data_IF_412404149664
#
_entry.id   IF_412404149664
#
_cell.length_a   1.000
_cell.length_b   1.000
_cell.length_c   1.000
_cell.angle_alpha   90.00
_cell.angle_beta   90.00
_cell.angle_gamma   90.00
#
_symmetry.space_group_name_H-M   'P 1'
#
loop_
_entity.id
_entity.type
_entity.pdbx_description
1 polymer ?
#
# COMPACT_ATOMS: atom_id res chain seq x y z
N UNK A 1 -3.38 -21.66 -19.19
CA UNK A 1 -3.09 -21.06 -17.88
C UNK A 1 -3.90 -19.70 -17.74
N UNK A 2 -4.99 -19.49 -16.71
CA UNK A 2 -5.74 -18.67 -16.60
C UNK A 2 -4.88 -17.50 -16.47
N UNK A 3 -5.32 -16.09 -16.44
CA UNK A 3 -4.49 -14.67 -16.33
C UNK A 3 -4.59 -14.80 -14.56
N UNK A 4 -3.35 -14.02 -14.01
CA UNK A 4 -3.45 -14.24 -12.49
C UNK A 4 -4.38 -13.20 -12.06
N UNK A 5 -4.36 -11.75 -12.63
CA UNK A 5 -5.34 -10.87 -12.62
C UNK A 5 -6.26 -10.97 -14.11
N UNK A 6 -7.82 -10.52 -13.52
CA UNK A 6 -8.72 -10.07 -14.48
C UNK A 6 -9.48 -9.33 -14.14
N UNK A 7 -9.90 -8.13 -13.90
CA UNK A 7 -10.67 -7.67 -13.51
C UNK A 7 -11.39 -6.28 -14.96
N UNK A 8 -12.26 -6.23 -15.21
CA UNK A 8 -12.86 -5.94 -16.42
C UNK A 8 -14.56 -5.23 -16.01
N UNK A 9 -14.78 -4.94 -14.24
CA UNK A 9 -15.70 -4.42 -14.11
C UNK A 9 -16.03 -4.29 -12.60
N UNK A 10 -16.21 -2.93 -11.97
CA UNK A 10 -16.46 -3.18 -10.01
C UNK A 10 -17.78 -3.80 -9.98
N UNK A 11 -18.46 -4.21 -10.74
CA UNK A 11 -19.33 -5.07 -10.38
C UNK A 11 -19.85 -6.73 -10.83
N UNK A 12 -18.95 -7.02 -11.06
CA UNK A 12 -18.90 -8.44 -11.97
C UNK A 12 -18.89 -9.50 -10.75
N UNK A 13 -18.87 -10.65 -10.50
CA UNK A 13 -19.12 -11.40 -9.84
C UNK A 13 -17.16 -11.48 -9.22
N UNK A 14 -16.87 -11.29 -8.27
CA UNK A 14 -16.05 -11.18 -7.50
C UNK A 14 -15.08 -12.40 -6.86
N UNK A 15 -13.93 -13.05 -7.24
CA UNK A 15 -13.54 -14.15 -7.31
C UNK A 15 -12.36 -14.30 -6.38
N UNK A 16 -11.43 -13.52 -6.27
CA UNK A 16 -10.70 -13.14 -5.56
C UNK A 16 -10.35 -11.84 -5.55
N UNK A 17 -9.40 -11.40 -4.21
CA UNK A 17 -9.77 -10.11 -3.54
C UNK A 17 -8.37 -10.47 -2.48
N UNK A 18 -7.85 -8.90 -2.45
CA UNK A 18 -6.48 -8.81 -1.93
C UNK A 18 -7.17 -8.23 -0.82
N UNK A 19 -6.91 -8.49 0.42
CA UNK A 19 -6.85 -7.58 2.19
C UNK A 19 -5.61 -7.41 2.57
N UNK A 20 -5.25 -6.91 3.57
CA UNK A 20 -4.41 -6.62 4.65
C UNK A 20 -5.22 -6.21 6.17
N UNK A 21 -5.30 -7.65 6.89
CA UNK A 21 -5.78 -7.73 8.38
C UNK A 21 -4.95 -6.83 9.12
N UNK A 22 -5.34 -5.99 9.71
CA UNK A 22 -5.23 -4.70 10.75
C UNK A 22 -4.12 -5.52 11.68
N UNK A 23 -3.21 -5.02 11.92
CA UNK A 23 -1.83 -5.35 13.07
C UNK A 23 -1.34 -4.31 14.08
N UNK A 24 -0.40 -4.32 14.56
CA UNK A 24 0.29 -3.66 15.60
C UNK A 24 0.58 -2.21 15.07
N UNK A 25 0.81 -2.35 14.02
CA UNK A 25 0.71 -0.43 12.99
C UNK A 25 -0.65 0.33 13.71
N UNK A 26 -1.46 -0.03 14.20
CA UNK A 26 -2.59 0.19 14.40
C UNK A 26 -2.48 0.99 16.40
N UNK A 27 -2.04 0.29 16.68
CA UNK A 27 -1.39 0.59 18.42
C UNK A 27 -0.17 1.27 18.23
N UNK A 28 0.46 1.56 17.16
CA UNK A 28 1.14 2.73 17.01
C UNK A 28 0.78 4.15 16.12
N UNK A 29 -0.44 4.73 16.47
CA UNK A 29 -1.03 5.43 16.24
C UNK A 29 -1.31 6.09 17.46
N UNK A 30 -0.66 7.16 17.33
CA UNK A 30 -0.71 8.27 19.02
C UNK A 30 -1.53 9.69 18.93
N UNK A 31 -2.11 9.84 19.37
CA UNK A 31 -2.80 11.10 19.59
C UNK A 31 -2.05 12.37 18.68
N UNK A 32 -0.96 12.47 19.06
CA UNK A 32 -0.11 13.37 18.62
C UNK A 32 0.11 13.91 17.30
N UNK A 33 0.31 12.56 16.87
CA UNK A 33 0.51 11.92 14.64
C UNK A 33 -0.59 11.60 14.12
N UNK A 34 -1.91 11.43 14.77
CA UNK A 34 -3.10 11.08 13.71
C UNK A 34 -3.08 11.27 12.62
N UNK A 35 -2.99 12.77 12.45
CA UNK A 35 -3.26 13.49 11.05
C UNK A 35 -2.04 13.59 10.29
N UNK A 36 -0.96 13.21 10.57
CA UNK A 36 0.61 13.04 9.90
C UNK A 36 0.30 11.60 9.52
N UNK A 37 -0.13 10.89 10.05
CA UNK A 37 -0.56 9.14 9.71
C UNK A 37 -1.91 9.09 8.85
N UNK A 38 -2.86 10.09 8.73
CA UNK A 38 -3.96 10.09 7.92
C UNK A 38 -5.04 9.55 8.07
N UNK A 39 -5.27 9.67 9.94
CA UNK A 39 -6.22 8.75 10.41
C UNK A 39 -7.08 10.13 11.40
N UNK A 40 -8.30 9.59 11.64
CA UNK A 40 -9.25 10.32 12.23
C UNK A 40 -9.09 10.24 13.93
N UNK A 41 -9.20 8.96 14.65
CA UNK A 41 -9.03 8.17 15.34
C UNK A 41 -8.25 7.37 15.40
N UNK A 42 -7.72 6.66 17.03
CA UNK A 42 -7.00 5.28 17.61
C UNK A 42 -8.23 4.50 17.51
N UNK A 43 -8.10 3.23 16.36
CA UNK A 43 -8.80 2.37 16.61
C UNK A 43 -8.74 1.61 17.59
N UNK A 44 -9.12 0.53 18.46
CA UNK A 44 -9.22 -0.43 19.30
C UNK A 44 -8.68 -1.82 18.26
N UNK A 45 -7.82 -2.02 18.39
CA UNK A 45 -7.09 -3.29 17.42
C UNK A 45 -7.91 -4.18 17.66
N UNK A 46 -8.08 -4.80 18.81
CA UNK A 46 -9.17 -6.36 18.59
C UNK A 46 -10.33 -6.23 17.85
N UNK A 47 -11.03 -5.00 18.67
CA UNK A 47 -12.20 -5.03 17.76
C UNK A 47 -11.95 -4.74 16.39
N UNK A 48 -11.35 -3.87 15.78
CA UNK A 48 -10.89 -3.98 14.56
C UNK A 48 -10.73 -5.17 13.55
N UNK A 49 -9.84 -5.98 14.43
CA UNK A 49 -9.53 -7.30 14.00
C UNK A 49 -10.46 -8.45 13.96
N UNK A 50 -11.78 -8.22 14.94
CA UNK A 50 -12.27 -9.40 15.16
C UNK A 50 -13.47 -8.42 13.45
N UNK A 51 -13.67 -7.46 13.73
CA UNK A 51 -14.67 -6.93 12.04
C UNK A 51 -13.88 -7.45 11.21
N UNK A 52 -12.59 -7.13 10.49
CA UNK A 52 -11.89 -7.08 9.53
C UNK A 52 -12.07 -8.83 9.37
N UNK A 53 -12.02 -9.33 10.43
CA UNK A 53 -11.98 -11.29 10.27
C UNK A 53 -13.71 -11.60 9.78
N UNK A 54 -14.97 -11.12 10.55
CA UNK A 54 -15.91 -11.17 9.80
C UNK A 54 -16.37 -10.72 8.63
N UNK A 55 -15.89 -9.74 7.63
CA UNK A 55 -15.85 -9.16 6.64
C UNK A 55 -15.17 -9.91 5.68
N UNK A 56 -13.93 -10.49 5.94
CA UNK A 56 -13.02 -11.85 5.55
C UNK A 56 -14.15 -13.14 5.50
N UNK A 57 -14.69 -12.98 6.10
CA UNK A 57 -15.77 -14.55 6.36
C UNK A 57 -17.03 -14.71 5.77
N UNK A 58 -17.34 -13.17 5.50
CA UNK A 58 -18.58 -13.02 4.77
C UNK A 58 -18.28 -12.94 2.97
N UNK A 59 -16.81 -12.72 2.88
CA UNK A 59 -16.62 -12.61 1.43
C UNK A 59 -16.36 -14.53 1.04
N UNK A 60 -15.42 -15.39 2.12
CA UNK A 60 -14.97 -16.70 2.07
C UNK A 60 -16.58 -17.58 1.84
N UNK A 61 -17.65 -17.01 2.58
CA UNK A 61 -19.14 -17.81 2.14
C UNK A 61 -19.29 -17.50 1.17
N UNK A 62 -19.18 -16.53 0.25
CA UNK A 62 -19.76 -16.39 -1.26
C UNK A 62 -18.86 -17.44 -2.35
N UNK A 63 -18.09 -17.89 -1.60
CA UNK A 63 -16.82 -18.46 -2.44
C UNK A 63 -16.13 -17.75 -2.90
N UNK A 64 -15.19 -16.53 -2.57
CA UNK A 64 -14.49 -15.26 -3.07
C UNK A 64 -13.07 -16.26 -2.08
N UNK A 65 -11.86 -15.96 -3.00
CA UNK A 65 -10.71 -16.45 -2.78
C UNK A 65 -10.05 -15.47 -2.04
N UNK A 66 -10.11 -15.22 -0.57
CA UNK A 66 -9.23 -13.76 0.23
C UNK A 66 -7.39 -14.10 0.37
N UNK A 67 -6.90 -13.03 -0.68
CA UNK A 67 -5.51 -13.56 -0.19
C UNK A 67 -5.32 -12.48 0.81
N UNK A 68 -3.97 -12.43 1.55
CA UNK A 68 -3.16 -11.17 2.29
C UNK A 68 -2.16 -10.80 1.79
N UNK A 69 -2.32 -9.47 1.89
CA UNK A 69 -0.81 -8.41 1.44
C UNK A 69 0.22 -8.93 2.11
N UNK A 70 0.24 -9.34 3.33
CA UNK A 70 1.79 -9.63 4.13
C UNK A 70 2.27 -11.22 3.97
N UNK A 71 1.50 -11.83 3.89
CA UNK A 71 1.27 -13.13 3.33
C UNK A 71 2.19 -13.83 1.87
N UNK A 72 1.10 -12.97 0.86
CA UNK A 72 1.75 -12.61 -0.49
C UNK A 72 2.99 -11.90 -0.48
N UNK A 73 3.49 -11.22 -0.17
CA UNK A 73 4.68 -10.40 0.30
C UNK A 73 5.83 -11.48 0.60
N UNK A 74 5.41 -12.43 1.80
CA UNK A 74 6.45 -13.13 2.48
C UNK A 74 6.83 -14.28 1.79
N UNK A 75 5.90 -15.20 0.61
CA UNK A 75 6.00 -16.04 -0.44
C UNK A 75 7.19 -15.40 -1.34
N UNK A 76 6.42 -13.99 -1.48
CA UNK A 76 7.32 -13.40 -2.87
C UNK A 76 9.18 -13.12 -2.30
N UNK A 77 9.10 -12.75 -1.10
CA UNK A 77 10.51 -12.72 -0.28
C UNK A 77 10.98 -14.27 0.08
N UNK A 78 11.35 -15.25 -1.43
CA UNK A 78 11.79 -16.46 -1.05
C UNK A 78 13.57 -16.83 -0.80
N UNK A 79 13.95 -15.54 -1.16
CA UNK A 79 15.61 -16.02 -0.82
C UNK A 79 16.03 -14.58 -0.17
N UNK A 80 17.10 -14.86 0.75
CA UNK A 80 17.59 -14.16 1.37
C UNK A 80 18.18 -12.75 1.08
N UNK A 81 18.88 -12.94 -0.43
CA UNK A 81 19.10 -11.98 -1.36
C UNK A 81 18.23 -10.99 -1.65
N UNK A 82 16.81 -11.31 -1.50
CA UNK A 82 15.04 -10.55 -1.62
C UNK A 82 14.83 -9.75 -0.36
N UNK A 83 15.02 -10.91 0.56
CA UNK A 83 14.94 -10.33 1.77
C UNK A 83 15.60 -9.03 2.57
N UNK A 84 17.26 -9.26 2.00
CA UNK A 84 18.15 -8.15 1.85
C UNK A 84 17.52 -6.77 1.29
N UNK A 85 17.34 -7.06 -0.33
CA UNK A 85 16.72 -5.95 -0.84
C UNK A 85 15.56 -5.02 -0.58
N UNK A 86 14.53 -5.80 0.31
CA UNK A 86 12.96 -5.83 0.58
C UNK A 86 13.71 -4.52 1.87
N UNK A 87 14.38 -5.30 2.85
CA UNK A 87 14.67 -4.11 4.30
C UNK A 87 15.17 -3.17 3.46
N UNK A 88 16.40 -3.14 2.46
CA UNK A 88 17.14 -1.85 2.18
C UNK A 88 16.29 -0.61 1.55
N UNK A 89 15.35 -1.18 0.58
CA UNK A 89 14.47 -0.37 -0.37
C UNK A 89 13.41 0.15 1.12
N UNK A 90 13.07 -0.46 2.29
CA UNK A 90 12.04 -0.04 2.72
C UNK A 90 12.61 1.12 3.58
N UNK A 91 13.76 1.00 3.94
CA UNK A 91 14.47 1.86 4.94
C UNK A 91 15.04 3.22 4.19
N UNK A 92 15.32 2.68 2.89
CA UNK A 92 15.49 3.90 2.20
C UNK A 92 14.36 4.76 1.74
N UNK A 93 13.04 4.44 1.75
CA UNK A 93 12.13 5.00 1.54
C UNK A 93 11.24 5.57 2.81
N UNK A 94 12.23 5.19 3.82
CA UNK A 94 12.03 5.94 4.98
C UNK A 94 12.53 7.28 5.52
N UNK A 95 12.29 7.76 6.25
CA UNK A 95 12.59 9.19 6.20
C UNK A 95 14.15 9.38 7.43
N UNK A 96 14.43 8.11 7.39
CA UNK A 96 15.77 7.72 8.16
C UNK A 96 17.21 8.27 7.63
N UNK A 97 17.39 9.44 8.37
CA UNK A 97 19.20 10.20 7.85
C UNK A 97 20.12 9.70 8.59
N UNK A 98 19.75 8.47 9.72
CA UNK A 98 20.94 8.05 10.87
C UNK A 98 21.67 6.97 10.12
N UNK A 99 22.82 6.94 9.38
CA UNK A 99 23.29 5.77 9.23
C UNK A 99 23.34 4.96 10.52
N UNK A 100 23.64 4.78 11.62
CA UNK A 100 23.87 4.33 12.97
C UNK A 100 22.36 3.78 13.23
N UNK A 101 21.69 4.42 13.20
CA UNK A 101 20.03 3.92 13.44
C UNK A 101 19.58 2.89 12.39
N UNK A 102 19.84 3.21 10.35
CA UNK A 102 19.51 2.52 9.93
C UNK A 102 20.24 1.12 10.01
N UNK A 103 21.45 0.96 9.94
CA UNK A 103 21.85 -0.13 10.54
C UNK A 103 21.94 -1.22 11.62
N UNK A 104 21.41 -0.44 12.88
CA UNK A 104 20.85 -0.96 13.78
C UNK A 104 19.67 -1.73 13.48
N UNK A 105 18.60 -0.78 12.52
CA UNK A 105 17.64 -1.43 12.45
C UNK A 105 17.44 -2.51 11.60
N UNK A 106 18.19 -2.01 10.54
CA UNK A 106 18.74 -3.33 9.30
C UNK A 106 18.83 -4.54 9.85
N UNK A 107 19.79 -4.55 10.78
CA UNK A 107 20.10 -5.76 11.26
C UNK A 107 19.27 -6.32 12.03
N UNK A 108 18.24 -5.64 13.08
CA UNK A 108 17.29 -5.83 14.09
C UNK A 108 16.26 -6.69 13.34
N UNK A 109 15.68 -6.14 11.77
CA UNK A 109 14.47 -6.83 11.09
C UNK A 109 15.24 -7.75 10.37
N UNK A 110 16.43 -7.95 9.90
CA UNK A 110 17.10 -9.24 9.18
C UNK A 110 17.85 -10.36 10.48
N UNK A 111 17.08 -10.55 11.34
CA UNK A 111 17.05 -11.01 12.50
C UNK A 111 16.15 -11.99 12.82
N UNK A 112 14.51 -11.09 12.27
CA UNK A 112 13.02 -11.86 12.18
C UNK A 112 13.04 -12.69 11.04
N UNK A 113 12.44 -13.60 11.87
CA UNK A 113 11.77 -14.59 10.85
C UNK A 113 10.73 -13.54 9.53
N UNK A 114 11.21 -13.79 8.46
CA UNK A 114 10.22 -13.36 6.97
C UNK A 114 9.14 -12.18 7.55
N UNK A 115 8.15 -13.30 7.07
CA UNK A 115 6.56 -12.67 7.99
C UNK A 115 6.37 -12.12 9.00
N UNK A 116 7.54 -12.45 10.07
CA UNK A 116 7.27 -11.73 11.56
C UNK A 116 8.37 -10.25 10.92
N UNK A 117 9.14 -10.41 10.04
CA UNK A 117 9.93 -9.21 9.70
C UNK A 117 8.87 -8.18 8.75
N UNK A 118 8.38 -8.68 8.03
CA UNK A 118 7.31 -7.83 7.44
C UNK A 118 6.03 -7.41 8.16
N UNK A 119 5.65 -7.82 8.89
CA UNK A 119 4.93 -7.66 9.86
C UNK A 119 5.41 -6.48 10.72
N UNK A 120 6.36 -6.70 11.04
CA UNK A 120 7.50 -5.72 12.11
C UNK A 120 7.42 -4.88 11.53
N UNK A 121 7.93 -4.22 9.91
CA UNK A 121 8.01 -3.45 8.84
C UNK A 121 6.64 -2.51 8.63
N UNK A 122 5.68 -3.33 8.90
CA UNK A 122 4.20 -2.80 8.50
C UNK A 122 4.05 -2.05 9.78
N UNK A 123 4.07 -2.63 11.18
CA UNK A 123 4.52 -1.95 12.41
C UNK A 123 4.73 -0.95 12.59
N UNK A 124 6.13 -0.84 12.06
CA UNK A 124 7.32 0.39 12.80
C UNK A 124 7.76 -0.19 13.84
N UNK A 125 8.60 0.41 14.27
CA UNK A 125 9.38 0.17 15.01
C UNK A 125 9.91 1.31 16.33
N UNK A 126 9.38 1.80 16.83
CA UNK A 126 9.93 2.01 18.46
C UNK A 126 11.14 2.71 18.81
N UNK A 127 11.38 3.74 19.62
CA UNK A 127 12.79 3.83 19.51
C UNK A 127 13.04 2.86 21.06
N UNK A 128 12.47 2.31 21.75
CA UNK A 128 12.47 1.75 23.50
C UNK A 128 12.63 0.06 22.81
N UNK A 129 12.61 0.06 21.85
CA UNK A 129 12.51 -1.61 21.31
C UNK A 129 14.16 -2.07 20.94
N UNK A 130 14.72 -0.94 20.24
CA UNK A 130 16.19 -1.19 19.86
C UNK A 130 16.62 -0.02 20.60
N UNK A 131 17.74 -1.11 21.25
CA UNK A 131 19.18 0.02 21.69
C UNK A 131 20.18 0.11 21.02
N UNK A 132 20.43 1.10 20.28
CA UNK A 132 21.41 1.58 19.47
C UNK A 132 23.20 1.51 20.47
N UNK A 133 23.70 1.53 19.82
CA UNK A 133 25.34 1.45 20.05
C UNK A 133 25.86 2.29 20.88
N UNK A 134 26.37 2.56 21.55
CA UNK A 134 26.99 3.72 22.25
C UNK A 134 27.34 5.07 21.22
N UNK A 135 27.22 5.81 21.41
CA UNK A 135 27.68 7.31 20.60
C UNK A 135 29.12 7.71 21.24
N UNK A 136 29.88 7.49 20.14
CA UNK A 136 30.85 8.32 20.82
C UNK A 136 30.71 9.70 20.42
N UNK A 137 30.54 10.59 20.06
CA UNK A 137 29.73 11.83 20.15
C UNK A 137 28.58 12.35 20.23
N UNK A 138 28.21 12.22 21.32
CA UNK A 138 26.73 13.03 21.76
C UNK A 138 26.43 14.09 21.05
N UNK A 139 26.03 14.57 19.95
CA UNK A 139 25.40 15.54 19.33
C UNK A 139 24.30 16.37 20.19
N UNK A 140 24.35 17.76 20.34
CA UNK A 140 23.42 18.19 21.21
C UNK A 140 22.10 18.04 20.47
N UNK A 141 21.90 18.06 19.11
CA UNK A 141 20.01 17.88 18.36
C UNK A 141 19.62 16.37 18.99
N UNK A 142 20.35 15.10 19.15
CA UNK A 142 20.60 14.19 19.43
C UNK A 142 19.59 14.10 20.93
N UNK A 143 20.12 14.86 21.91
CA UNK A 143 19.94 15.01 23.39
C UNK A 143 18.31 15.68 23.51
N UNK A 144 17.96 16.89 22.51
CA UNK A 144 17.20 17.40 22.37
C UNK A 144 15.88 17.00 21.42
N UNK A 145 16.38 15.99 20.54
CA UNK A 145 14.86 15.14 19.59
C UNK A 145 14.45 13.89 20.12
N UNK A 146 15.50 13.66 20.93
CA UNK A 146 15.68 12.26 22.04
C UNK A 146 14.14 11.59 22.36
N UNK A 147 13.42 13.04 23.01
CA UNK A 147 11.83 13.21 23.48
C UNK A 147 10.81 13.32 23.01
N UNK A 148 10.90 13.51 21.60
CA UNK A 148 9.55 14.43 21.08
C UNK A 148 8.97 12.89 20.10
N UNK A 149 9.73 12.47 19.16
CA UNK A 149 9.50 11.74 18.11
C UNK A 149 9.54 9.94 18.35
N UNK A 150 8.80 9.20 18.63
CA UNK A 150 8.57 7.98 19.52
C UNK A 150 9.27 6.77 18.47
N UNK A 151 9.15 6.87 17.25
CA UNK A 151 9.69 6.05 16.47
C UNK A 151 10.79 6.49 15.23
N UNK A 152 11.97 5.15 15.28
CA UNK A 152 12.48 4.65 14.58
C UNK A 152 12.37 4.60 12.85
N UNK A 153 11.36 3.59 12.83
CA UNK A 153 10.64 3.51 11.72
C UNK A 153 8.97 3.92 11.88
N UNK A 154 8.64 4.68 11.00
CA UNK A 154 6.95 5.21 11.15
C UNK A 154 6.03 3.54 10.64
N UNK A 155 5.02 3.70 11.52
CA UNK A 155 3.86 2.59 11.54
C UNK A 155 3.24 2.70 10.26
N UNK A 156 2.34 2.19 9.20
CA UNK A 156 1.92 1.92 8.08
C UNK A 156 0.21 2.09 8.28
N UNK A 157 -0.03 2.36 9.20
CA UNK A 157 -1.50 2.33 9.36
C UNK A 157 -2.54 2.32 8.42
N UNK A 158 -2.31 2.46 7.58
CA UNK A 158 -3.55 2.98 5.99
C UNK A 158 -3.56 1.63 5.38
N UNK A 159 -2.72 0.48 5.89
CA UNK A 159 -2.26 -0.90 4.81
C UNK A 159 -3.74 -1.47 4.78
N UNK A 160 -4.84 -1.46 5.77
CA UNK A 160 -6.02 -1.89 5.44
C UNK A 160 -6.69 -1.85 4.67
N UNK A 161 -6.37 -0.38 4.01
CA UNK A 161 -7.13 0.18 2.75
C UNK A 161 -6.30 -0.37 1.49
N UNK A 162 -6.63 -1.31 1.16
CA UNK A 162 -5.82 -1.90 0.26
C UNK A 162 -6.00 -1.46 -1.31
N UNK A 163 -7.09 -0.78 -1.48
CA UNK A 163 -7.45 -0.04 -2.84
C UNK A 163 -6.63 0.64 -3.26
N UNK A 164 -6.16 1.55 -2.07
CA UNK A 164 -5.03 2.72 -2.96
C UNK A 164 -3.61 2.10 -3.45
N UNK A 165 -2.57 1.62 -2.73
CA UNK A 165 -1.76 1.13 -2.84
C UNK A 165 -1.69 0.41 -4.76
N UNK A 166 -2.19 0.06 -4.87
CA UNK A 166 -2.38 -0.73 -6.26
C UNK A 166 -3.93 -0.97 -6.89
N UNK A 167 -4.34 -1.20 -8.11
CA UNK A 167 -5.40 -1.17 -8.88
C UNK A 167 -5.28 -2.11 -9.48
N UNK A 168 -5.90 -3.23 -10.11
CA UNK A 168 -6.45 -4.27 -10.91
C UNK A 168 -7.31 -3.82 -11.87
N UNK A 169 -6.29 -3.83 -12.95
CA UNK A 169 -6.89 -3.17 -14.47
C UNK A 169 -6.50 -4.25 -15.80
N UNK A 170 -8.23 -5.13 -15.91
CA UNK A 170 -8.20 -5.85 -16.98
C UNK A 170 -6.72 -6.76 -16.81
N UNK A 171 -5.98 -7.25 -17.56
CA UNK A 171 -5.04 -8.36 -16.65
C UNK A 171 -3.60 -7.82 -16.54
N UNK A 172 -4.01 -6.24 -15.99
CA UNK A 172 -2.57 -5.88 -15.37
C UNK A 172 -2.97 -5.29 -13.85
N UNK A 173 -2.12 -4.18 -13.76
CA UNK A 173 -2.22 -3.21 -12.43
C UNK A 173 -1.66 -1.67 -13.10
N UNK A 174 -2.22 -1.15 -11.72
CA UNK A 174 -0.90 0.28 -11.57
C UNK A 174 -0.56 -0.52 -10.07
N UNK A 175 0.65 0.16 -10.00
CA UNK A 175 1.84 0.15 -8.08
C UNK A 175 1.62 1.75 -8.24
N UNK A 176 1.04 2.23 -7.66
CA UNK A 176 0.56 3.70 -7.38
C UNK A 176 1.98 4.59 -6.90
N UNK A 177 2.13 5.74 -7.44
CA UNK A 177 2.78 6.86 -6.64
C UNK A 177 1.85 7.96 -5.66
N UNK A 178 1.63 6.98 -4.43
CA UNK A 178 0.99 8.05 -3.25
C UNK A 178 1.14 9.24 -3.13
N UNK A 179 0.31 10.18 -3.05
CA UNK A 179 -0.02 11.93 -2.90
C UNK A 179 1.27 12.04 -1.96
N UNK A 180 0.54 11.96 -0.57
CA UNK A 180 1.42 11.72 0.61
C UNK A 180 2.04 10.95 0.86
N UNK A 181 3.55 11.25 1.58
CA UNK A 181 4.90 10.81 1.59
C UNK A 181 4.94 9.73 2.45
N UNK A 182 4.05 9.92 3.59
CA UNK A 182 3.78 8.88 4.86
C UNK A 182 3.14 7.30 4.20
N UNK A 183 2.57 7.32 3.09
CA UNK A 183 1.28 6.40 2.13
C UNK A 183 2.67 5.94 1.14
N UNK A 184 3.82 6.12 0.43
CA UNK A 184 4.39 5.76 -0.58
C UNK A 184 5.24 4.37 -0.51
N UNK A 185 5.48 3.96 0.88
CA UNK A 185 6.31 2.83 1.34
C UNK A 185 4.97 1.95 0.64
N UNK A 186 3.87 1.83 1.11
CA UNK A 186 2.63 0.74 1.00
C UNK A 186 2.76 0.13 -0.64
N UNK A 187 2.97 0.90 -0.99
CA UNK A 187 3.25 0.60 -2.69
C UNK A 187 4.30 -0.48 -2.64
N UNK A 188 5.69 -0.18 -2.36
CA UNK A 188 6.45 -1.27 -2.49
C UNK A 188 5.70 -2.90 -2.05
N UNK A 189 5.09 -3.14 -1.46
CA UNK A 189 4.49 -4.15 -1.33
C UNK A 189 4.22 -5.31 -2.25
N UNK A 190 3.38 -4.41 -2.81
CA UNK A 190 2.77 -4.75 -4.17
C UNK A 190 3.69 -4.79 -5.13
N UNK A 191 4.56 -3.95 -5.24
CA UNK A 191 5.50 -4.14 -6.17
C UNK A 191 6.35 -5.76 -6.15
N UNK A 192 7.18 -6.02 -4.59
CA UNK A 192 7.45 -7.44 -4.70
C UNK A 192 6.96 -8.50 -5.08
N UNK A 193 5.07 -8.10 -5.11
CA UNK A 193 4.44 -9.28 -5.19
C UNK A 193 4.15 -9.60 -6.88
N UNK A 194 4.30 -8.30 -7.59
CA UNK A 194 4.20 -8.27 -8.58
C UNK A 194 5.85 -8.67 -9.75
N UNK A 195 6.89 -8.06 -8.86
CA UNK A 195 8.13 -8.78 -9.38
C UNK A 195 8.00 -10.16 -9.28
N UNK A 196 7.79 -10.64 -7.73
CA UNK A 196 8.76 -12.28 -7.60
C UNK A 196 7.77 -13.14 -6.91
N UNK A 197 6.37 -12.72 -6.74
CA UNK A 197 5.69 -13.63 -6.09
C UNK A 197 5.17 -14.67 -7.20
N UNK A 198 5.23 -16.52 -7.15
CA UNK A 198 5.17 -17.41 -8.24
C UNK A 198 3.94 -17.39 -8.76
N UNK A 199 2.83 -16.60 -8.35
CA UNK A 199 1.68 -16.81 -8.92
C UNK A 199 1.44 -15.24 -10.05
N UNK A 200 2.44 -13.93 -9.71
CA UNK A 200 2.19 -13.16 -10.31
C UNK A 200 3.07 -12.62 -11.12
N UNK A 201 4.26 -13.22 -11.06
CA UNK A 201 5.34 -12.38 -11.60
C UNK A 201 5.84 -13.29 -12.85
N UNK A 202 6.22 -11.84 -13.80
CA UNK A 202 5.83 -12.11 -15.35
C UNK A 202 4.83 -12.24 -15.81
N UNK A 203 3.81 -12.02 -15.10
CA UNK A 203 2.65 -12.58 -15.76
C UNK A 203 0.93 -11.54 -15.71
N UNK A 204 1.45 -10.31 -15.60
CA UNK A 204 0.90 -8.76 -14.92
C UNK A 204 1.63 -7.34 -15.56
N UNK A 205 0.84 -6.82 -17.03
CA UNK A 205 1.45 -5.97 -17.18
C UNK A 205 1.22 -4.63 -16.16
N UNK A 206 2.94 -3.60 -15.95
CA UNK A 206 2.38 -2.89 -15.42
C UNK A 206 1.76 -1.32 -15.79
N UNK A 207 0.33 -0.90 -15.46
CA UNK A 207 0.26 0.06 -16.74
C UNK A 207 0.78 1.55 -15.94
N UNK A 208 0.79 1.91 -14.87
CA UNK A 208 1.34 2.90 -13.72
C UNK A 208 2.68 2.13 -12.87
N UNK A 209 3.29 2.84 -12.60
CA UNK A 209 4.67 2.50 -11.83
C UNK A 209 4.65 3.63 -10.22
N UNK A 210 5.17 2.70 -9.16
CA UNK A 210 5.15 3.85 -7.83
C UNK A 210 6.92 4.76 -7.66
N UNK A 211 7.13 3.81 -8.75
CA UNK A 211 8.61 5.47 -9.56
C UNK A 211 8.18 6.64 -10.11
N UNK A 212 7.58 6.86 -10.83
CA UNK A 212 6.76 7.61 -11.48
C UNK A 212 6.52 9.21 -10.61
N UNK A 213 6.67 10.16 -11.51
CA UNK A 213 6.84 11.56 -10.73
C UNK A 213 5.77 11.73 -10.25
N UNK A 214 4.29 11.27 -11.01
CA UNK A 214 3.16 12.13 -10.27
C UNK A 214 2.65 11.23 -9.85
N UNK A 215 1.43 11.79 -8.97
CA UNK A 215 0.49 10.72 -7.95
C UNK A 215 -0.66 10.42 -8.47
N UNK A 216 -0.93 9.22 -8.24
CA UNK A 216 -2.29 8.49 -8.33
C UNK A 216 -2.16 7.17 -7.56
N UNK A 217 -3.74 7.11 -6.90
CA UNK A 217 -4.33 6.29 -5.78
C UNK A 217 -5.30 5.65 -6.20
N UNK A 218 -5.49 4.25 -6.22
CA UNK A 218 -6.63 3.70 -6.50
C UNK A 218 -8.15 3.89 -6.03
N UNK A 219 -8.26 4.40 -5.45
CA UNK A 219 -9.88 4.89 -5.00
C UNK A 219 -10.12 6.18 -5.95
N UNK A 220 -9.36 6.46 -6.89
CA UNK A 220 -9.63 7.08 -7.93
C UNK A 220 -10.15 6.12 -9.32
N UNK A 221 -9.61 4.94 -9.38
CA UNK A 221 -9.35 3.88 -10.39
C UNK A 221 -10.39 3.16 -10.50
N UNK A 222 -11.29 3.60 -11.16
CA UNK A 222 -12.87 2.82 -11.38
C UNK A 222 -12.89 2.09 -12.80
N UNK A 223 -12.83 0.72 -12.90
CA UNK A 223 -13.15 -0.44 -14.28
C UNK A 223 -14.75 -0.25 -14.41
N UNK A 224 -15.07 0.58 -15.47
CA UNK A 224 -16.81 0.66 -15.74
C UNK A 224 -17.24 -0.46 -16.42
N UNK A 225 -16.26 -1.10 -17.57
CA UNK A 225 -16.46 -2.06 -18.23
C UNK A 225 -15.02 -2.30 -18.69
N UNK A 226 -15.13 -3.87 -19.58
CA UNK A 226 -13.88 -4.37 -20.20
C UNK A 226 -12.93 -2.90 -21.25
N UNK A 227 -13.79 -2.06 -21.71
CA UNK A 227 -13.51 -1.39 -22.69
C UNK A 227 -13.17 0.08 -21.79
N UNK A 228 -13.57 0.34 -20.70
CA UNK A 228 -14.37 1.86 -19.90
C UNK A 228 -13.55 2.37 -18.69
N UNK A 229 -12.72 2.96 -18.48
CA UNK A 229 -12.42 3.57 -16.97
C UNK A 229 -13.06 4.81 -16.85
N UNK A 230 -13.22 4.93 -15.51
CA UNK A 230 -13.64 6.42 -15.30
C UNK A 230 -12.49 6.54 -14.13
N UNK A 231 -11.70 7.35 -14.05
CA UNK A 231 -10.53 8.07 -13.21
C UNK A 231 -11.06 9.47 -12.38
N UNK A 232 -10.66 9.49 -11.13
CA UNK A 232 -10.65 10.66 -10.70
C UNK A 232 -9.82 11.63 -10.48
N UNK A 233 -9.88 12.84 -11.13
CA UNK A 233 -8.37 14.09 -11.23
C UNK A 233 -8.97 14.73 -9.74
N UNK A 234 -8.36 14.39 -8.31
CA UNK A 234 -8.71 14.31 -7.12
C UNK A 234 -7.11 15.69 -6.88
N UNK A 235 -7.01 15.58 -5.43
CA UNK A 235 -5.73 16.06 -4.40
C UNK A 235 -4.73 14.46 -4.85
N UNK A 236 -5.41 13.57 -4.61
CA UNK A 236 -4.32 12.41 -5.11
C UNK A 236 -3.91 11.90 -5.99
N UNK A 237 -4.93 12.19 -7.31
CA UNK A 237 -4.59 12.08 -8.44
C UNK A 237 -4.27 12.23 -9.92
N UNK A 238 -3.20 13.34 -10.35
CA UNK A 238 -3.25 14.14 -11.36
C UNK A 238 -3.49 13.56 -12.66
N UNK A 239 -3.64 14.78 -13.59
CA UNK A 239 -3.78 14.48 -14.86
C UNK A 239 -2.98 13.95 -15.82
N UNK A 240 -1.75 14.38 -15.46
CA UNK A 240 -0.09 13.88 -16.17
C UNK A 240 -0.59 12.31 -15.68
N UNK A 241 -0.29 12.01 -14.36
CA UNK A 241 -0.23 10.16 -14.05
C UNK A 241 -1.65 9.45 -14.76
N UNK A 242 -2.51 10.18 -15.43
CA UNK A 242 -3.71 9.42 -15.60
C UNK A 242 -3.59 9.09 -17.90
N UNK A 243 -2.92 10.51 -18.16
CA UNK A 243 -2.34 10.45 -19.18
C UNK A 243 -0.93 9.63 -19.54
N UNK A 244 -0.29 9.41 -18.47
CA UNK A 244 0.87 8.70 -18.71
C UNK A 244 -0.22 6.96 -18.44
N UNK A 245 -0.94 6.67 -17.61
CA UNK A 245 -1.01 5.05 -17.26
C UNK A 245 -1.85 5.13 -18.32
N UNK A 246 -2.85 5.78 -19.02
CA UNK A 246 -3.74 5.62 -20.51
C UNK A 246 -3.30 5.23 -21.54
N UNK A 247 -1.84 5.60 -21.58
CA UNK A 247 -1.09 5.49 -22.92
C UNK A 247 -0.46 4.06 -22.87
N UNK A 248 -0.05 3.82 -21.33
CA UNK A 248 0.36 2.23 -21.58
C UNK A 248 -1.00 1.25 -21.70
N UNK A 249 -1.62 1.45 -20.97
CA UNK A 249 -3.35 0.78 -21.02
C UNK A 249 -3.45 0.40 -22.72
N UNK A 250 -3.88 1.80 -23.14
CA UNK A 250 -4.06 1.32 -24.57
C UNK A 250 -3.52 0.76 -25.46
N UNK A 251 -2.03 0.98 -25.76
CA UNK A 251 -1.54 0.09 -26.14
C UNK A 251 -1.07 -1.51 -25.83
N UNK A 252 -1.40 -1.43 -24.81
CA UNK A 252 -1.06 -2.72 -24.43
C UNK A 252 -2.45 -4.10 -23.42
N UNK A 253 -3.72 -3.08 -23.85
CA UNK A 253 -5.09 -3.94 -23.79
C UNK A 253 -6.07 -3.66 -24.55
N UNK A 254 -7.13 -3.93 -23.85
CA UNK A 254 -8.41 -3.59 -25.02
C UNK A 254 -9.13 -2.53 -24.47
N UNK A 255 -8.88 -1.93 -22.88
CA UNK A 255 -9.49 -0.07 -23.10
C UNK A 255 -9.04 0.84 -23.82
N UNK A 256 -10.64 1.06 -24.57
CA UNK A 256 -11.11 2.11 -25.30
C UNK A 256 -10.64 3.68 -24.98
N UNK A 257 -11.22 3.63 -23.50
CA UNK A 257 -11.74 5.06 -23.05
C UNK A 257 -11.41 5.05 -21.79
N UNK A 258 -10.90 6.33 -21.26
CA UNK A 258 -10.13 6.65 -20.00
C UNK A 258 -11.50 7.77 -19.70
N UNK A 259 -12.43 7.81 -18.82
CA UNK A 259 -13.51 9.34 -18.24
C UNK A 259 -12.48 9.73 -16.96
N UNK A 260 -11.82 11.28 -17.48
CA UNK A 260 -11.53 11.76 -16.69
C UNK A 260 -12.57 12.79 -15.56
N UNK A 261 -12.62 12.73 -14.45
CA UNK A 261 -13.74 13.39 -13.75
C UNK A 261 -13.08 14.05 -12.54
N UNK A 262 -12.93 15.56 -12.56
CA UNK A 262 -12.43 16.29 -11.92
C UNK A 262 -13.89 16.29 -10.64
N UNK A 263 -13.11 16.37 -9.69
CA UNK A 263 -13.77 16.19 -8.14
C UNK A 263 -12.79 17.64 -7.32
N UNK A 264 -13.89 17.95 -6.54
CA UNK A 264 -13.57 19.11 -5.66
C UNK A 264 -12.09 18.85 -4.39
N UNK A 265 -11.20 19.30 -5.04
CA UNK A 265 -10.02 19.23 -3.57
C UNK A 265 -10.39 19.27 -2.14
N UNK A 266 -11.09 18.46 -1.50
CA UNK A 266 -10.94 18.81 -0.26
C UNK A 266 -10.92 17.28 0.52
N UNK A 267 -10.46 17.41 1.97
CA UNK A 267 -10.33 15.93 2.88
C UNK A 267 -11.79 15.62 2.52
N UNK A 268 -13.12 15.83 2.37
CA UNK A 268 -14.49 15.59 2.25
C UNK A 268 -14.23 14.76 1.01
N UNK A 269 -13.38 14.89 0.05
CA UNK A 269 -13.69 14.30 -1.47
C UNK A 269 -12.15 13.63 -1.53
N UNK A 270 -11.82 12.86 -1.16
CA UNK A 270 -10.46 12.18 -1.33
C UNK A 270 -10.06 11.68 -2.46
N UNK A 271 -11.23 10.92 -2.94
CA UNK A 271 -10.96 9.97 -4.26
C UNK A 271 -12.61 9.95 -4.66
N UNK A 272 -12.44 9.47 -6.13
CA UNK A 272 -13.57 9.33 -7.02
C UNK A 272 -14.77 8.16 -5.96
N UNK A 273 -13.99 7.22 -5.69
CA UNK A 273 -14.65 6.23 -4.95
C UNK A 273 -15.56 6.58 -3.65
N UNK A 274 -15.31 7.63 -3.08
CA UNK A 274 -16.08 8.47 -1.80
C UNK A 274 -17.42 9.00 -2.55
N UNK A 275 -17.46 9.13 -3.00
CA UNK A 275 -18.77 10.61 -4.01
C UNK A 275 -19.08 9.64 -5.19
N UNK A 276 -18.42 8.53 -5.98
CA UNK A 276 -19.42 7.47 -7.23
C UNK A 276 -18.44 6.15 -7.40
N UNK A 277 -19.49 5.39 -6.82
CA UNK A 277 -19.46 4.00 -7.44
C UNK A 277 -20.26 3.14 -8.02
N UNK A 278 -20.08 2.24 -8.70
CA UNK A 278 -20.83 1.60 -9.47
C UNK A 278 -21.54 0.20 -8.79
N UNK A 279 -22.79 0.57 -8.44
CA UNK A 279 -23.15 -0.79 -7.65
C UNK A 279 -24.12 -1.94 -8.17
N UNK A 280 -24.88 -1.45 -9.62
CA UNK A 280 -25.19 -2.09 -11.23
C UNK A 280 -24.43 -1.50 -12.01
N UNK A 281 -25.19 -2.22 -13.30
CA UNK A 281 -25.19 -2.26 -14.67
C UNK A 281 -25.76 -0.90 -14.92
N UNK A 282 -26.39 -0.38 -14.24
CA UNK A 282 -27.56 1.12 -14.47
C UNK A 282 -27.12 1.84 -13.25
N UNK A 283 -26.83 1.44 -12.05
CA UNK A 283 -26.62 2.25 -11.14
C UNK A 283 -25.57 2.15 -9.83
#
# INVERSE_FOLDING_TARGET
MDEPIHITSEIGKLKTVLLHRPGEELENLTPDYLTDLLFDDIPYLKVAQAEHDAFAEVLRSRGIEVLYLDQLVAEAINTDQLREQFVDEMLAASKQDSRRVTQTLRQFLLDLPTHAMIRKIMAGVRKDEITLPPDQHQQLHNMIEKNRYPFYLDPMPNLYFTRDPAAAIGNGLTINKMHWTARRRESLFMRYIIDHHPRFANRAPVWYNRTEKFSMEGGDELVLSDKVMAIGVSERTTAEAIEKMATKLFAGSKFEKVIAMEIPKSHAFMHLDTVFTMIDRDK
#
